data_IF_122617054541
#
_entry.id   IF_122617054541
#
_cell.length_a   1.000
_cell.length_b   1.000
_cell.length_c   1.000
_cell.angle_alpha   90.00
_cell.angle_beta   90.00
_cell.angle_gamma   90.00
#
_symmetry.space_group_name_H-M   'P 1'
#
loop_
_entity.id
_entity.type
_entity.pdbx_description
1 polymer ?
#
# COMPACT_ATOMS: atom_id res chain seq x y z
N UNK A 1 -29.99 -14.33 9.61
CA UNK A 1 -28.91 -13.19 9.50
C UNK A 1 -28.57 -13.10 7.91
N UNK A 2 -29.26 -12.40 7.06
CA UNK A 2 -29.71 -12.75 5.72
C UNK A 2 -28.36 -12.51 4.79
N UNK A 3 -28.33 -12.89 4.17
CA UNK A 3 -27.54 -13.48 2.72
C UNK A 3 -26.84 -12.25 2.26
N UNK A 4 -27.25 -10.95 2.39
CA UNK A 4 -26.87 -9.80 2.38
C UNK A 4 -25.09 -9.30 2.61
N UNK A 5 -25.26 -9.64 4.24
CA UNK A 5 -23.92 -9.85 4.85
C UNK A 5 -22.73 -9.87 4.23
N UNK A 6 -22.82 -11.06 3.80
CA UNK A 6 -21.35 -12.09 3.32
C UNK A 6 -21.42 -11.13 1.60
N UNK A 7 -22.13 -10.64 0.92
CA UNK A 7 -21.90 -9.51 -0.15
C UNK A 7 -21.28 -8.55 -0.09
N UNK A 8 -21.69 -7.64 1.16
CA UNK A 8 -21.23 -6.50 1.83
C UNK A 8 -19.81 -6.91 2.50
N UNK A 9 -19.24 -7.84 3.45
CA UNK A 9 -18.24 -8.09 3.28
C UNK A 9 -17.20 -8.65 2.58
N UNK A 10 -17.77 -9.24 1.39
CA UNK A 10 -16.89 -9.61 -0.06
C UNK A 10 -16.23 -7.91 -1.27
N UNK A 11 -17.19 -6.82 -0.74
CA UNK A 11 -17.07 -5.86 -1.27
C UNK A 11 -16.38 -4.67 -0.80
N UNK A 12 -16.34 -5.24 0.72
CA UNK A 12 -15.79 -4.60 1.33
C UNK A 12 -13.94 -4.92 1.41
N UNK A 13 -14.16 -6.09 1.26
CA UNK A 13 -12.52 -6.54 0.83
C UNK A 13 -11.93 -6.82 -0.53
N UNK A 14 -12.66 -6.66 -1.38
CA UNK A 14 -12.26 -6.22 -2.41
C UNK A 14 -11.69 -4.84 -2.66
N UNK A 15 -12.80 -3.82 -2.09
CA UNK A 15 -12.28 -2.28 -2.46
C UNK A 15 -10.95 -2.37 -1.21
N UNK A 16 -10.61 -3.05 0.03
CA UNK A 16 -9.95 -2.87 0.44
C UNK A 16 -8.28 -3.65 -0.33
N UNK A 17 -8.57 -4.37 -0.93
CA UNK A 17 -7.20 -5.46 -1.83
C UNK A 17 -6.89 -4.25 -2.79
N UNK A 18 -8.09 -3.56 -3.63
CA UNK A 18 -7.90 -2.73 -4.49
C UNK A 18 -6.62 -1.38 -4.18
N UNK A 19 -6.98 -1.18 -2.79
CA UNK A 19 -6.13 0.27 -2.26
C UNK A 19 -5.26 -0.26 -2.20
N UNK A 20 -4.76 -1.56 -1.87
CA UNK A 20 -3.70 -1.81 -0.86
C UNK A 20 -2.77 -2.17 -2.24
N UNK A 21 -3.16 -2.34 -3.38
CA UNK A 21 -2.65 -3.20 -4.68
C UNK A 21 -2.14 -2.22 -5.14
N UNK A 22 -3.40 -1.09 -5.09
CA UNK A 22 -2.76 0.43 -5.64
C UNK A 22 -1.65 1.10 -5.15
N UNK A 23 -1.62 1.40 -4.05
CA UNK A 23 -0.13 1.43 -3.53
C UNK A 23 1.24 0.86 -3.76
N UNK A 24 0.96 -0.86 -3.63
CA UNK A 24 1.63 -1.03 -3.88
C UNK A 24 2.81 -0.94 -5.70
N UNK A 25 1.95 -1.02 -6.30
CA UNK A 25 2.45 -0.68 -7.51
C UNK A 25 2.73 0.88 -7.33
N UNK A 26 2.62 1.94 -7.19
CA UNK A 26 2.82 3.35 -6.92
C UNK A 26 4.11 3.16 -6.21
N UNK A 27 4.25 2.45 -5.46
CA UNK A 27 5.91 2.38 -5.00
C UNK A 27 6.86 1.31 -5.38
N UNK A 28 6.27 0.80 -6.14
CA UNK A 28 6.78 -0.22 -7.09
C UNK A 28 7.37 0.53 -8.12
N UNK A 29 6.66 1.44 -8.90
CA UNK A 29 7.40 2.41 -10.11
C UNK A 29 8.18 3.57 -9.35
N UNK A 30 7.60 3.86 -7.81
CA UNK A 30 8.85 4.88 -7.75
C UNK A 30 10.10 4.13 -7.13
N UNK A 31 10.70 3.30 -6.49
CA UNK A 31 11.68 2.71 -6.27
C UNK A 31 12.11 1.83 -7.47
N UNK A 32 11.50 1.61 -8.59
CA UNK A 32 12.11 0.97 -9.71
C UNK A 32 12.77 2.51 -10.29
N UNK A 33 12.20 3.57 -10.32
CA UNK A 33 12.53 5.22 -10.89
C UNK A 33 13.71 5.41 -10.54
N UNK A 34 13.92 4.93 -8.96
CA UNK A 34 14.99 5.96 -8.32
C UNK A 34 16.10 4.91 -8.50
N UNK A 35 16.02 3.19 -8.11
CA UNK A 35 16.89 2.45 -8.30
C UNK A 35 17.36 2.82 -10.05
N UNK A 36 16.77 2.96 -10.95
CA UNK A 36 17.19 3.28 -12.62
C UNK A 36 18.09 4.39 -12.90
N UNK A 37 17.59 5.74 -11.50
CA UNK A 37 18.35 6.98 -11.32
C UNK A 37 19.87 6.79 -10.77
N UNK A 38 19.77 6.28 -9.50
CA UNK A 38 20.88 6.05 -9.05
C UNK A 38 21.61 4.79 -9.09
N UNK A 39 21.18 3.82 -10.30
CA UNK A 39 21.88 2.54 -10.18
C UNK A 39 22.00 1.42 -9.26
N UNK A 40 21.03 1.53 -8.48
CA UNK A 40 20.85 0.49 -7.36
C UNK A 40 20.27 -0.54 -7.58
N UNK A 41 20.86 -1.79 -7.12
CA UNK A 41 20.22 -3.04 -7.57
C UNK A 41 19.11 -3.53 -6.90
N UNK A 42 18.06 -3.79 -7.68
CA UNK A 42 16.93 -3.80 -7.32
C UNK A 42 16.80 -5.65 -6.56
N UNK A 43 16.11 -5.08 -5.03
CA UNK A 43 16.36 -5.98 -4.07
C UNK A 43 14.99 -6.04 -3.54
N UNK A 44 14.00 -7.21 -3.77
CA UNK A 44 13.00 -7.78 -2.96
C UNK A 44 12.82 -7.66 -1.63
N UNK A 45 13.70 -7.22 -1.30
CA UNK A 45 13.93 -7.22 0.05
C UNK A 45 13.86 -6.09 1.17
N UNK A 46 14.74 -5.00 0.11
CA UNK A 46 14.19 -3.62 0.24
C UNK A 46 12.99 -2.82 -0.02
N UNK A 47 12.58 -3.52 -0.93
CA UNK A 47 10.90 -3.48 -1.98
C UNK A 47 9.95 -3.41 -0.65
N UNK A 48 10.00 -4.63 0.30
CA UNK A 48 8.92 -5.00 1.46
C UNK A 48 9.13 -4.14 2.55
N UNK A 49 10.63 -3.72 2.94
CA UNK A 49 10.96 -2.63 3.88
C UNK A 49 10.33 -1.30 3.40
N UNK A 50 10.37 -1.45 2.53
CA UNK A 50 9.79 0.19 1.81
C UNK A 50 8.51 0.63 2.34
N UNK A 51 8.23 -0.59 1.82
CA UNK A 51 6.62 -0.89 1.80
C UNK A 51 5.81 -0.77 3.12
N UNK A 52 6.44 -1.58 4.04
CA UNK A 52 6.08 -1.61 5.17
C UNK A 52 6.05 -0.14 6.38
N UNK A 53 7.56 -0.07 5.96
CA UNK A 53 7.95 1.46 6.31
C UNK A 53 6.35 2.66 6.01
N UNK A 54 6.16 2.17 4.12
CA UNK A 54 4.95 3.07 3.80
C UNK A 54 4.11 3.16 4.93
N UNK A 55 3.82 1.45 4.92
CA UNK A 55 2.08 1.81 5.85
C UNK A 55 2.54 1.98 6.68
N UNK A 56 3.32 2.11 7.85
CA UNK A 56 3.20 2.49 9.66
C UNK A 56 3.34 3.93 9.08
N UNK A 57 3.81 4.60 8.23
CA UNK A 57 3.58 6.36 8.27
C UNK A 57 2.36 6.48 7.57
N UNK A 58 1.78 5.72 6.81
CA UNK A 58 0.25 5.91 6.47
C UNK A 58 -0.68 5.74 7.54
N UNK A 59 -0.69 5.08 8.44
CA UNK A 59 -1.24 4.23 9.76
C UNK A 59 -0.98 5.36 10.56
N UNK A 60 0.21 6.39 10.79
CA UNK A 60 0.22 7.11 12.07
C UNK A 60 0.52 8.36 11.30
N UNK A 61 0.11 8.81 10.19
CA UNK A 61 0.21 10.32 9.93
C UNK A 61 -1.41 10.62 10.52
N UNK A 62 -1.69 11.70 11.54
CA UNK A 62 -2.46 11.78 11.58
C UNK A 62 -2.73 12.88 10.96
N UNK A 63 -4.25 13.12 10.52
CA UNK A 63 -4.65 13.75 9.36
C UNK A 63 -5.80 15.34 10.58
N UNK A 64 -5.44 14.65 11.63
CA UNK A 64 -6.30 15.28 12.82
C UNK A 64 -5.20 15.62 13.97
N UNK A 65 -4.39 16.11 13.72
CA UNK A 65 -2.99 16.92 14.57
C UNK A 65 -2.68 18.13 14.11
N UNK A 66 -3.38 18.93 12.82
CA UNK A 66 -2.88 19.82 12.51
C UNK A 66 -3.98 20.69 11.81
N UNK A 67 -5.63 20.41 12.34
CA UNK A 67 -6.48 21.37 12.75
C UNK A 67 -7.20 21.68 13.84
#
# INVERSE_FOLDING_TARGET
>A
MSKNSIGTIFRIILIFFSLVSFWLVILAIFYFLISIIFNIELSLKTYFILFSCFIIFRMFYPKNVFV
#
